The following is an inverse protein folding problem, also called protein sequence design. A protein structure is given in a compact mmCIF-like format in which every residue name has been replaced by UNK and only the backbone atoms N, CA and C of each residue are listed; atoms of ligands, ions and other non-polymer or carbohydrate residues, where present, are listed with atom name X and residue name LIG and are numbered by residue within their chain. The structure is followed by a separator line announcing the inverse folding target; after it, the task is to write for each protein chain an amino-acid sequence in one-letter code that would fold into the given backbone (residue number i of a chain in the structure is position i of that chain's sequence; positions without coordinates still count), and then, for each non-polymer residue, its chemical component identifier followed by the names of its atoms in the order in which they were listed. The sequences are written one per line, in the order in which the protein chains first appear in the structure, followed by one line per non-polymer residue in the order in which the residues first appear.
data_IF_782111822614
#
_entry.id   IF_782111822614
#
_cell.length_a   1.000
_cell.length_b   1.000
_cell.length_c   1.000
_cell.angle_alpha   90.00
_cell.angle_beta   90.00
_cell.angle_gamma   90.00
#
_symmetry.space_group_name_H-M   'P 1'
#
loop_
_entity.id
_entity.type
_entity.pdbx_description
1 polymer ?
#
# COMPACT_ATOMS: atom_id res chain seq x y z
N UNK A 1 17.53 10.73 51.98
CA UNK A 1 17.37 9.58 51.23
C UNK A 1 16.19 10.48 49.65
N UNK A 2 17.16 10.81 48.63
CA UNK A 2 16.39 11.47 47.76
C UNK A 2 16.09 10.34 46.91
N UNK A 3 14.64 9.62 46.89
CA UNK A 3 14.16 8.55 45.73
C UNK A 3 14.91 9.04 44.41
N UNK A 4 15.75 8.77 43.94
CA UNK A 4 15.78 8.83 41.88
C UNK A 4 14.88 8.34 41.22
N UNK A 5 13.55 8.96 41.00
CA UNK A 5 12.38 9.04 40.81
C UNK A 5 12.83 9.45 39.39
N UNK A 6 13.83 9.72 38.96
CA UNK A 6 14.45 10.51 37.37
C UNK A 6 14.59 9.61 36.60
N UNK A 7 15.42 8.26 37.33
CA UNK A 7 15.73 7.21 36.37
C UNK A 7 14.78 5.81 35.73
N UNK A 8 13.88 5.78 36.82
CA UNK A 8 12.77 4.90 36.75
C UNK A 8 12.22 5.38 35.14
N UNK A 9 11.80 6.43 35.00
CA UNK A 9 10.76 7.29 34.12
C UNK A 9 11.51 6.88 32.79
N UNK A 10 12.75 7.18 32.94
CA UNK A 10 13.35 7.37 30.93
C UNK A 10 13.52 5.51 30.62
N UNK A 11 13.47 4.64 31.30
CA UNK A 11 13.13 3.07 31.02
C UNK A 11 11.85 2.99 30.87
N UNK A 12 11.00 3.35 31.54
CA UNK A 12 9.48 2.70 31.55
C UNK A 12 9.18 3.02 30.09
N UNK A 13 9.24 4.64 29.54
CA UNK A 13 9.15 5.30 28.59
C UNK A 13 9.65 4.79 27.11
N UNK A 14 11.12 4.46 27.27
CA UNK A 14 11.65 3.66 26.59
C UNK A 14 11.28 2.33 25.96
N UNK A 15 10.88 2.09 26.75
CA UNK A 15 9.99 0.20 26.82
C UNK A 15 8.83 0.50 25.93
N UNK A 16 8.13 1.29 26.76
CA UNK A 16 7.07 1.53 25.55
C UNK A 16 6.89 2.07 24.49
N UNK A 17 8.00 3.09 24.02
CA UNK A 17 8.05 3.30 22.51
C UNK A 17 8.80 2.37 21.72
N UNK A 18 9.66 1.60 22.31
CA UNK A 18 10.30 -0.17 21.48
C UNK A 18 8.98 -0.74 21.58
N UNK A 19 8.04 -1.15 22.32
CA UNK A 19 7.07 -2.01 21.87
C UNK A 19 5.88 -1.39 21.15
N UNK A 20 5.76 -0.17 20.87
CA UNK A 20 4.98 0.49 19.59
C UNK A 20 5.55 0.24 18.17
N UNK A 21 6.98 0.96 18.31
CA UNK A 21 7.79 0.80 17.16
C UNK A 21 7.73 -1.07 16.64
N UNK A 22 8.24 -2.17 17.50
CA UNK A 22 7.67 -2.90 16.97
C UNK A 22 6.60 -3.28 16.62
N UNK A 23 5.41 -3.17 17.17
CA UNK A 23 4.07 -3.07 16.82
C UNK A 23 3.69 -3.16 15.31
N UNK A 24 4.43 -1.73 15.21
CA UNK A 24 4.15 -1.14 13.74
C UNK A 24 4.83 -0.96 12.50
N UNK A 25 6.44 -1.52 13.21
CA UNK A 25 6.83 -2.68 11.78
C UNK A 25 6.39 -3.72 11.36
N UNK A 26 5.82 -4.66 12.28
CA UNK A 26 5.01 -5.80 12.04
C UNK A 26 4.11 -5.53 11.13
N UNK A 27 3.18 -4.28 11.67
CA UNK A 27 1.89 -4.24 10.96
C UNK A 27 2.04 -3.53 9.44
N UNK A 28 3.28 -2.46 9.42
CA UNK A 28 3.57 -2.16 8.23
C UNK A 28 3.96 -2.94 7.13
N UNK A 29 4.75 -4.48 7.76
CA UNK A 29 5.89 -5.09 6.70
C UNK A 29 4.48 -6.06 6.72
N UNK A 30 3.44 -6.77 7.33
CA UNK A 30 2.40 -7.25 6.96
C UNK A 30 1.26 -6.53 5.96
N UNK A 31 1.37 -5.40 6.08
CA UNK A 31 0.12 -4.34 5.28
C UNK A 31 0.98 -4.36 3.74
N UNK A 32 2.29 -4.74 3.70
CA UNK A 32 3.12 -4.37 2.32
C UNK A 32 2.96 -5.97 1.62
N UNK A 33 3.31 -6.75 2.41
CA UNK A 33 2.97 -8.03 2.03
C UNK A 33 1.47 -8.22 1.57
N UNK A 34 0.74 -8.09 1.88
CA UNK A 34 -0.83 -8.14 1.92
C UNK A 34 -1.26 -7.54 0.71
N UNK A 35 -0.37 -6.03 0.46
CA UNK A 35 -0.73 -5.33 -0.72
C UNK A 35 -0.31 -5.85 -1.75
N UNK A 36 1.18 -6.31 -2.04
CA UNK A 36 1.88 -7.15 -2.90
C UNK A 36 1.10 -8.28 -3.69
N UNK A 37 0.66 -9.19 -2.44
CA UNK A 37 -0.37 -10.27 -2.80
C UNK A 37 -1.30 -9.76 -3.33
N UNK A 38 -2.03 -9.27 -2.89
CA UNK A 38 -3.06 -8.43 -3.43
C UNK A 38 -2.89 -7.87 -4.94
N UNK A 39 -1.82 -7.34 -5.44
CA UNK A 39 -1.83 -6.79 -6.70
C UNK A 39 -1.49 -7.97 -8.06
N UNK A 40 -0.80 -8.86 -7.32
CA UNK A 40 -0.40 -10.16 -7.65
C UNK A 40 -1.25 -10.66 -8.09
N UNK A 41 -2.50 -11.01 -7.25
CA UNK A 41 -3.83 -11.74 -7.34
C UNK A 41 -4.66 -10.83 -8.52
N UNK A 42 -4.77 -9.79 -8.34
CA UNK A 42 -5.58 -9.03 -8.83
C UNK A 42 -4.87 -9.05 -10.44
N UNK A 43 -3.26 -8.76 -10.87
CA UNK A 43 -3.20 -8.31 -11.72
C UNK A 43 -3.39 -10.13 -12.61
N UNK A 44 -3.22 -10.94 -11.82
CA UNK A 44 -3.11 -12.57 -12.77
C UNK A 44 -5.19 -12.66 -13.03
N UNK A 45 -6.00 -12.20 -12.24
CA UNK A 45 -7.36 -11.76 -12.51
C UNK A 45 -7.57 -11.49 -13.70
N UNK A 46 -6.84 -10.71 -13.97
CA UNK A 46 -6.85 -9.42 -15.03
C UNK A 46 -6.21 -10.34 -16.66
N UNK A 47 -5.25 -10.75 -16.11
CA UNK A 47 -4.63 -11.66 -17.24
C UNK A 47 -5.90 -12.71 -17.26
N UNK A 48 -6.41 -13.60 -16.49
CA UNK A 48 -7.07 -14.73 -17.32
C UNK A 48 -8.85 -14.28 -17.43
N UNK A 49 -9.10 -13.36 -16.96
CA UNK A 49 -10.52 -12.69 -17.53
C UNK A 49 -10.44 -11.46 -18.28
N UNK A 50 -9.63 -10.78 -18.84
CA UNK A 50 -9.84 -9.54 -19.19
C UNK A 50 -10.69 -8.83 -19.18
N UNK A 51 -11.95 -9.64 -19.79
CA UNK A 51 -13.11 -8.91 -20.02
C UNK A 51 -13.92 -7.99 -18.69
N UNK A 52 -12.95 -8.74 -17.51
CA UNK A 52 -13.48 -8.20 -16.26
C UNK A 52 -13.21 -6.44 -16.24
N UNK A 53 -12.38 -5.83 -17.10
CA UNK A 53 -12.53 -4.38 -16.83
C UNK A 53 -13.64 -4.13 -17.45
N UNK A 54 -14.49 -4.41 -18.48
CA UNK A 54 -15.59 -4.03 -19.13
C UNK A 54 -16.43 -3.12 -18.21
N UNK A 55 -16.61 -3.79 -17.14
CA UNK A 55 -17.84 -3.30 -15.99
C UNK A 55 -16.56 -2.19 -15.62
N UNK A 56 -15.25 -2.07 -14.93
CA UNK A 56 -14.85 -0.51 -14.55
C UNK A 56 -14.73 0.34 -15.71
N UNK A 57 -14.68 -0.33 -16.74
CA UNK A 57 -14.63 0.67 -17.83
C UNK A 57 -16.01 1.52 -18.10
N UNK A 58 -17.15 1.03 -18.09
CA UNK A 58 -18.50 0.96 -18.01
C UNK A 58 -18.90 2.20 -16.73
N UNK A 59 -18.11 2.04 -15.64
CA UNK A 59 -18.10 2.78 -14.36
C UNK A 59 -17.55 3.88 -14.49
N UNK A 60 -16.03 4.25 -14.88
CA UNK A 60 -15.68 4.97 -15.21
C UNK A 60 -15.92 6.09 -16.30
N UNK A 61 -16.41 5.70 -17.39
CA UNK A 61 -17.33 6.99 -18.38
C UNK A 61 -18.40 7.42 -17.63
N UNK A 62 -19.12 6.96 -16.89
CA UNK A 62 -20.28 7.04 -16.38
C UNK A 62 -20.22 8.06 -14.85
N UNK A 63 -18.82 8.23 -14.32
CA UNK A 63 -18.71 8.72 -13.39
C UNK A 63 -17.89 9.81 -13.52
N UNK A 64 -16.86 10.15 -15.08
CA UNK A 64 -16.14 10.89 -15.42
C UNK A 64 -16.85 11.58 -16.71
N UNK A 65 -17.95 11.39 -17.14
CA UNK A 65 -18.51 11.93 -17.61
C UNK A 65 -18.23 11.83 -19.08
N UNK A 66 -16.98 11.46 -19.92
CA UNK A 66 -16.22 11.35 -21.09
C UNK A 66 -16.92 11.01 -22.21
N UNK A 67 -18.18 10.06 -21.75
CA UNK A 67 -19.23 10.06 -23.18
C UNK A 67 -20.05 11.35 -23.16
N UNK A 68 -20.07 12.17 -22.94
CA UNK A 68 -20.43 13.60 -23.38
C UNK A 68 -19.46 14.37 -24.46
N UNK A 69 -17.88 14.06 -24.01
CA UNK A 69 -17.25 14.35 -24.57
C UNK A 69 -16.44 13.69 -26.39
N UNK A 70 -16.41 12.91 -26.35
CA UNK A 70 -16.49 11.62 -27.14
C UNK A 70 -17.48 11.30 -28.05
N UNK A 71 -17.01 11.02 -29.54
CA UNK A 71 -18.28 10.88 -30.66
C UNK A 71 -19.08 9.34 -30.30
N UNK A 72 -20.33 8.81 -30.34
CA UNK A 72 -20.82 8.23 -29.66
C UNK A 72 -20.27 6.59 -30.22
N UNK A 73 -19.57 6.17 -31.15
CA UNK A 73 -18.92 5.10 -31.34
C UNK A 73 -17.36 4.80 -30.97
N UNK A 74 -17.05 6.28 -30.92
CA UNK A 74 -15.25 6.30 -30.67
C UNK A 74 -15.27 5.98 -28.48
N UNK A 75 -16.28 6.12 -28.01
CA UNK A 75 -15.51 6.20 -27.03
C UNK A 75 -15.97 4.74 -25.70
N UNK A 76 -16.25 4.02 -26.43
CA UNK A 76 -16.38 2.38 -25.94
C UNK A 76 -15.00 1.65 -25.30
N UNK A 77 -14.33 1.85 -26.94
CA UNK A 77 -12.53 1.29 -27.39
C UNK A 77 -11.74 2.60 -26.40
N UNK A 78 -11.95 3.47 -26.09
CA UNK A 78 -11.23 4.67 -25.69
C UNK A 78 -11.32 4.21 -24.19
N UNK A 79 -12.72 4.29 -23.56
CA UNK A 79 -12.87 3.82 -21.93
C UNK A 79 -11.94 2.51 -21.57
N UNK A 80 -11.94 1.33 -22.59
CA UNK A 80 -11.35 0.31 -22.00
C UNK A 80 -9.72 0.37 -22.06
N UNK A 81 -9.91 1.07 -23.15
CA UNK A 81 -8.19 1.34 -23.00
C UNK A 81 -7.70 1.96 -21.71
N UNK A 82 -8.55 3.06 -21.59
CA UNK A 82 -8.27 3.93 -20.29
C UNK A 82 -8.40 3.68 -19.21
N UNK A 83 -9.50 2.32 -19.09
CA UNK A 83 -9.50 1.64 -17.93
C UNK A 83 -8.38 0.72 -17.57
N UNK A 84 -8.00 0.03 -18.63
CA UNK A 84 -6.88 -0.75 -18.70
C UNK A 84 -5.53 0.03 -18.06
N UNK A 85 -4.97 0.94 -18.71
CA UNK A 85 -4.00 1.77 -18.13
C UNK A 85 -4.19 2.66 -16.60
N UNK A 86 -5.53 2.44 -16.34
CA UNK A 86 -5.96 2.94 -14.85
C UNK A 86 -5.84 1.76 -13.74
N UNK A 87 -6.01 0.55 -14.56
CA UNK A 87 -6.15 -0.59 -13.60
C UNK A 87 -4.31 -0.34 -13.48
N UNK A 88 -3.61 -0.81 -14.88
CA UNK A 88 -1.91 -1.10 -14.72
C UNK A 88 -1.75 0.37 -13.61
N UNK A 89 -1.91 1.23 -13.59
CA UNK A 89 -1.40 2.71 -13.12
C UNK A 89 -1.45 2.31 -11.67
N UNK A 90 -2.89 1.72 -10.88
CA UNK A 90 -3.36 1.48 -9.52
C UNK A 90 -2.81 0.59 -9.01
N UNK A 91 -2.35 -0.85 -9.87
CA UNK A 91 -1.45 -2.19 -9.59
C UNK A 91 -0.34 -1.57 -9.25
N UNK A 92 0.74 -0.73 -10.27
CA UNK A 92 1.84 -0.29 -10.15
C UNK A 92 1.96 0.61 -8.52
N UNK A 93 0.83 1.42 -8.38
CA UNK A 93 1.17 2.25 -7.44
C UNK A 93 0.38 1.44 -5.34
N UNK A 94 0.01 0.38 -5.97
CA UNK A 94 -0.38 -0.60 -4.78
C UNK A 94 0.66 -1.15 -4.22
N UNK A 95 2.03 -1.98 -5.53
CA UNK A 95 2.86 -2.32 -5.31
C UNK A 95 4.06 -1.62 -4.54
N UNK A 96 4.53 -0.28 -5.26
CA UNK A 96 5.24 0.47 -4.49
C UNK A 96 4.90 0.76 -3.15
N UNK A 97 3.51 0.63 -2.93
CA UNK A 97 3.14 1.31 -1.43
C UNK A 97 3.84 0.39 -0.66
N UNK A 98 3.35 -1.23 -1.29
CA UNK A 98 3.64 -2.47 -0.78
C UNK A 98 4.85 -2.75 -0.38
N UNK A 99 6.14 -2.52 -1.08
CA UNK A 99 7.73 -2.37 -0.98
C UNK A 99 7.48 -0.85 -0.15
N UNK A 100 7.38 -0.48 -0.13
CA UNK A 100 7.55 1.15 0.59
C UNK A 100 7.29 0.81 1.96
N UNK A 101 5.50 -0.25 2.28
CA UNK A 101 5.85 -0.25 3.48
C UNK A 101 6.07 -1.35 4.32
N UNK A 102 7.02 -2.48 3.65
CA UNK A 102 7.82 -3.75 3.96
C UNK A 102 9.61 -2.54 4.25
N UNK A 103 9.97 -1.92 3.55
CA UNK A 103 11.23 -0.98 3.60
C UNK A 103 10.97 -0.17 4.56
N UNK A 104 10.20 0.57 4.90
CA UNK A 104 9.65 1.44 6.13
C UNK A 104 9.81 0.33 7.44
N UNK A 105 9.05 -0.93 7.42
CA UNK A 105 9.28 -1.06 8.09
C UNK A 105 10.24 -1.75 8.74
N UNK A 106 11.29 -2.37 8.11
CA UNK A 106 12.53 -3.17 8.01
C UNK A 106 13.12 -2.06 8.81
N UNK A 107 13.21 -0.88 7.73
CA UNK A 107 13.96 0.20 9.00
C UNK A 107 13.88 0.20 10.38
N UNK A 108 12.67 -0.06 10.57
CA UNK A 108 12.40 0.77 12.18
C UNK A 108 12.90 -1.04 12.97
N UNK A 109 12.87 -2.34 12.14
CA UNK A 109 13.36 -2.98 12.56
C UNK A 109 15.05 -3.32 12.64
N UNK A 110 15.39 -2.64 11.73
CA UNK A 110 17.44 -2.23 11.65
C UNK A 110 18.05 -1.65 12.66
N UNK A 111 17.14 -0.15 12.41
CA UNK A 111 17.38 0.93 13.83
C UNK A 111 17.29 0.27 15.27
N UNK A 112 17.31 -1.16 15.80
CA UNK A 112 17.35 -1.52 16.40
C UNK A 112 18.58 -2.61 16.99
N UNK A 113 18.98 -3.10 15.65
CA UNK A 113 20.38 -4.07 15.82
C UNK A 113 21.40 -3.13 15.96
N UNK A 114 21.51 -2.21 15.20
CA UNK A 114 23.20 -0.85 15.38
C UNK A 114 22.81 -0.26 17.04
N UNK A 115 21.68 -0.40 17.78
CA UNK A 115 21.58 0.09 19.04
C UNK A 115 22.25 -0.95 20.26
N UNK A 116 22.15 -2.18 19.46
CA UNK A 116 22.47 -3.42 20.51
C UNK A 116 24.26 -3.79 20.26
N UNK A 117 24.69 -3.28 19.33
CA UNK A 117 26.22 -3.71 19.14
C UNK A 117 26.93 -2.67 19.57
N UNK A 118 26.75 -1.41 20.00
CA UNK A 118 27.52 -0.19 20.48
C UNK A 118 27.94 -0.25 22.02
#
# INVERSE_FOLDING_TARGET
MEIDESTADEGGLNTIIRAVALVLAAVLVGLGIWALGGAIYSGWGLFRDPDGIGYFARYFLETTKLAELVPKGAAVGLAHYVSWVAVILLLLVLGKLGAWAIEAGARLLVVRQRRTHG
#
